data_IF_335130125427
#
_entry.id   IF_335130125427
#
_cell.length_a   1.000
_cell.length_b   1.000
_cell.length_c   1.000
_cell.angle_alpha   90.00
_cell.angle_beta   90.00
_cell.angle_gamma   90.00
#
_symmetry.space_group_name_H-M   'P 1'
#
loop_
_entity.id
_entity.type
_entity.pdbx_description
1 polymer ?
#
# COMPACT_ATOMS: atom_id res chain seq x y z
N UNK A 1 3.87 -36.56 41.16
CA UNK A 1 4.42 -37.04 40.05
C UNK A 1 2.93 -36.84 39.35
N UNK A 2 3.39 -35.64 38.62
CA UNK A 2 2.26 -35.28 37.34
C UNK A 2 3.02 -35.83 36.15
N UNK A 3 2.38 -36.35 35.29
CA UNK A 3 2.86 -37.14 34.05
C UNK A 3 2.55 -36.22 33.14
N UNK A 4 4.08 -35.34 32.12
CA UNK A 4 3.36 -34.50 31.52
C UNK A 4 2.96 -35.35 29.91
N UNK A 5 1.40 -35.07 29.50
CA UNK A 5 1.21 -35.38 27.84
C UNK A 5 2.10 -34.57 27.42
N UNK A 6 2.81 -35.21 26.68
CA UNK A 6 3.44 -34.27 25.63
C UNK A 6 2.61 -34.64 24.44
N UNK A 7 1.92 -33.63 24.04
CA UNK A 7 1.35 -33.84 22.56
C UNK A 7 2.37 -33.90 21.40
N UNK A 8 1.63 -35.16 20.93
CA UNK A 8 2.17 -34.82 19.21
C UNK A 8 2.21 -33.87 18.60
N UNK A 9 3.45 -33.72 17.91
CA UNK A 9 3.45 -32.64 17.25
C UNK A 9 2.59 -32.73 16.22
N UNK A 10 1.73 -31.20 15.86
CA UNK A 10 0.42 -31.19 14.95
C UNK A 10 1.24 -30.71 13.70
N UNK A 11 0.82 -31.26 12.49
CA UNK A 11 1.17 -31.08 11.18
C UNK A 11 1.53 -29.57 11.03
N UNK A 12 1.17 -28.68 11.62
CA UNK A 12 1.87 -27.07 11.48
C UNK A 12 2.90 -27.30 12.22
N UNK A 13 3.30 -27.55 13.40
CA UNK A 13 4.48 -27.08 13.99
C UNK A 13 5.78 -27.65 13.04
N UNK A 14 5.67 -28.49 12.31
CA UNK A 14 6.83 -28.90 11.05
C UNK A 14 7.01 -27.63 10.50
N UNK A 15 5.89 -27.18 9.47
CA UNK A 15 5.98 -26.20 9.04
C UNK A 15 6.34 -24.68 9.55
N UNK A 16 6.38 -24.62 10.79
CA UNK A 16 6.56 -23.45 11.30
C UNK A 16 8.18 -23.23 11.60
N UNK A 17 8.44 -24.48 12.33
CA UNK A 17 9.91 -24.98 12.47
C UNK A 17 10.58 -24.49 11.35
N UNK A 18 10.01 -25.35 9.91
CA UNK A 18 10.95 -24.99 8.59
C UNK A 18 11.21 -23.58 7.92
N UNK A 19 10.20 -22.75 8.79
CA UNK A 19 9.87 -21.60 8.41
C UNK A 19 10.93 -20.41 9.41
N UNK A 20 10.70 -21.16 10.55
CA UNK A 20 11.58 -20.41 11.51
C UNK A 20 12.98 -20.24 11.35
N UNK A 21 13.43 -21.89 10.57
CA UNK A 21 14.64 -22.54 10.46
C UNK A 21 15.58 -21.46 9.17
N UNK A 22 14.32 -21.59 7.90
CA UNK A 22 14.95 -20.37 6.98
C UNK A 22 14.82 -19.15 7.57
N UNK A 23 13.80 -18.55 8.08
CA UNK A 23 14.13 -16.69 8.17
C UNK A 23 15.36 -16.79 8.99
N UNK A 24 15.91 -17.71 10.13
CA UNK A 24 17.42 -17.49 10.68
C UNK A 24 17.87 -17.66 10.10
N UNK A 25 18.29 -18.44 9.00
CA UNK A 25 19.34 -19.45 8.38
C UNK A 25 19.63 -18.33 6.94
N UNK A 26 18.38 -17.52 6.84
CA UNK A 26 18.57 -16.38 5.56
C UNK A 26 19.11 -15.22 6.05
N UNK A 27 20.29 -14.83 5.07
CA UNK A 27 21.23 -13.48 5.84
C UNK A 27 20.16 -12.19 5.37
N UNK A 28 19.66 -11.23 6.07
CA UNK A 28 19.33 -9.64 6.10
C UNK A 28 19.24 -9.09 4.33
N UNK A 29 20.61 -9.37 4.27
CA UNK A 29 20.84 -8.77 2.47
C UNK A 29 19.52 -9.61 1.59
N UNK A 30 19.43 -10.38 1.88
CA UNK A 30 19.05 -11.33 1.33
C UNK A 30 16.83 -11.41 1.41
N UNK A 31 16.48 -10.35 1.61
CA UNK A 31 15.86 -9.94 2.36
C UNK A 31 14.31 -10.66 1.74
N UNK A 32 13.83 -10.85 0.11
CA UNK A 32 13.19 -11.28 -0.63
C UNK A 32 12.93 -12.73 -0.35
N UNK A 33 14.10 -13.45 -0.06
CA UNK A 33 14.00 -14.92 -0.10
C UNK A 33 13.50 -15.14 1.32
N UNK A 34 13.99 -14.16 2.44
CA UNK A 34 13.58 -14.63 3.53
C UNK A 34 12.23 -14.51 3.69
N UNK A 35 11.53 -13.54 3.13
CA UNK A 35 10.04 -13.56 2.77
C UNK A 35 9.28 -14.47 1.86
N UNK A 36 10.07 -15.74 1.34
CA UNK A 36 9.87 -16.29 0.45
C UNK A 36 9.48 -15.83 -1.15
N UNK A 37 9.71 -14.54 -1.12
CA UNK A 37 9.57 -14.41 -2.83
C UNK A 37 10.71 -14.51 -3.77
N UNK A 38 10.14 -13.80 -5.19
CA UNK A 38 10.73 -14.56 -6.27
C UNK A 38 11.98 -13.61 -6.23
N UNK A 39 11.51 -12.29 -5.79
CA UNK A 39 13.06 -11.14 -6.19
C UNK A 39 12.60 -10.04 -5.69
N UNK A 40 13.33 -8.71 -6.34
CA UNK A 40 13.18 -7.18 -5.71
C UNK A 40 11.88 -6.70 -6.74
N UNK A 41 11.45 -7.93 -7.85
CA UNK A 41 10.22 -7.06 -8.86
C UNK A 41 8.96 -7.03 -8.03
N UNK A 42 8.86 -7.52 -6.93
CA UNK A 42 7.49 -7.63 -6.39
C UNK A 42 7.20 -5.97 -5.53
N UNK A 43 6.12 -6.09 -5.75
CA UNK A 43 5.71 -4.17 -5.30
C UNK A 43 5.69 -4.47 -3.81
N UNK A 44 5.37 -3.56 -2.80
CA UNK A 44 5.90 -3.38 -1.39
C UNK A 44 4.04 -3.68 -0.76
N UNK A 45 3.01 -3.65 -1.68
CA UNK A 45 1.86 -4.81 -0.86
C UNK A 45 2.41 -5.86 -1.03
N UNK A 46 3.36 -7.10 -1.87
CA UNK A 46 3.13 -8.10 -1.63
C UNK A 46 4.33 -8.86 -0.68
N UNK A 47 5.51 -7.69 -0.51
CA UNK A 47 6.61 -7.96 0.91
C UNK A 47 5.09 -7.94 2.03
N UNK A 48 4.31 -6.80 1.72
CA UNK A 48 3.62 -6.45 3.39
C UNK A 48 2.80 -8.19 3.55
N UNK A 49 2.62 -8.49 1.96
CA UNK A 49 1.05 -9.63 2.38
C UNK A 49 2.29 -10.76 2.94
N UNK A 50 3.15 -11.14 2.21
CA UNK A 50 4.06 -12.12 2.59
C UNK A 50 4.35 -12.35 4.23
N UNK A 51 5.25 -10.79 4.66
CA UNK A 51 5.22 -10.54 6.21
C UNK A 51 4.12 -11.34 6.97
N UNK A 52 3.10 -10.34 6.88
CA UNK A 52 1.93 -10.70 7.56
C UNK A 52 1.25 -12.31 7.75
N UNK A 53 1.57 -12.93 6.61
CA UNK A 53 1.15 -14.28 6.26
C UNK A 53 2.48 -15.28 7.21
N UNK A 54 3.60 -15.28 7.24
CA UNK A 54 4.43 -15.42 7.81
C UNK A 54 4.59 -15.00 9.27
N UNK A 55 4.54 -13.86 9.88
CA UNK A 55 4.36 -13.30 11.36
C UNK A 55 3.21 -14.67 11.77
N UNK A 56 1.86 -14.19 11.07
CA UNK A 56 1.11 -15.14 11.90
C UNK A 56 1.06 -16.68 12.33
N UNK A 57 1.95 -16.83 11.51
CA UNK A 57 2.62 -18.50 11.43
C UNK A 57 3.74 -18.77 12.66
N UNK A 58 4.64 -18.07 12.96
CA UNK A 58 5.37 -17.91 13.49
C UNK A 58 5.39 -17.14 15.04
N UNK A 59 4.13 -16.64 14.59
CA UNK A 59 4.09 -15.72 16.05
C UNK A 59 4.19 -16.43 17.71
N UNK A 60 4.57 -16.30 18.77
CA UNK A 60 4.69 -17.04 20.00
C UNK A 60 3.89 -17.44 20.71
N UNK A 61 2.42 -16.76 20.36
CA UNK A 61 1.35 -16.94 21.07
C UNK A 61 0.42 -18.53 20.53
N UNK A 62 0.97 -18.86 19.53
CA UNK A 62 0.47 -20.06 18.80
C UNK A 62 1.52 -20.75 18.43
N UNK A 63 2.53 -21.21 18.53
CA UNK A 63 3.56 -21.79 18.94
C UNK A 63 4.07 -22.10 20.48
N UNK A 64 3.32 -22.40 21.35
CA UNK A 64 3.91 -22.99 22.74
C UNK A 64 5.02 -23.94 22.88
N UNK A 65 5.85 -23.15 23.34
CA UNK A 65 7.25 -24.30 23.47
C UNK A 65 8.41 -24.21 22.41
N UNK A 66 7.83 -22.83 21.51
CA UNK A 66 9.09 -22.38 20.49
C UNK A 66 9.20 -21.06 20.89
N UNK A 67 8.60 -20.60 21.51
CA UNK A 67 8.30 -18.78 21.66
C UNK A 67 9.74 -18.21 21.83
N UNK A 68 10.83 -18.69 22.21
CA UNK A 68 12.35 -17.70 21.75
C UNK A 68 12.34 -18.15 20.68
N UNK A 69 12.90 -19.01 19.98
CA UNK A 69 12.89 -18.93 18.96
C UNK A 69 11.98 -18.46 17.89
N UNK A 70 10.48 -18.33 17.88
CA UNK A 70 9.55 -17.63 17.36
C UNK A 70 9.80 -16.14 17.34
N UNK A 71 9.91 -15.70 18.63
CA UNK A 71 10.54 -14.16 18.51
C UNK A 71 11.36 -13.85 17.93
N UNK A 72 12.85 -14.92 18.10
CA UNK A 72 13.79 -14.00 17.46
C UNK A 72 13.55 -14.10 15.98
N UNK A 73 13.21 -15.06 15.46
CA UNK A 73 13.07 -15.42 13.60
C UNK A 73 11.67 -14.34 13.70
N UNK A 74 10.88 -13.66 14.25
CA UNK A 74 9.56 -12.61 14.11
C UNK A 74 10.57 -10.87 13.91
N UNK A 75 11.57 -11.07 15.02
CA UNK A 75 12.19 -9.83 15.17
C UNK A 75 13.44 -10.16 13.45
N UNK A 76 13.75 -10.96 13.21
CA UNK A 76 14.62 -10.68 11.99
C UNK A 76 13.74 -10.65 10.43
N UNK A 77 12.57 -11.55 11.41
CA UNK A 77 11.22 -11.29 9.64
C UNK A 77 11.39 -9.79 9.44
N UNK A 78 10.78 -8.81 10.57
CA UNK A 78 10.88 -7.90 10.34
C UNK A 78 11.35 -6.79 9.87
N UNK A 79 13.28 -7.16 10.37
CA UNK A 79 14.56 -6.45 9.41
C UNK A 79 14.25 -6.54 8.28
N UNK A 80 13.89 -8.50 7.50
CA UNK A 80 13.61 -8.04 6.43
C UNK A 80 12.82 -7.48 5.58
N UNK A 81 11.96 -7.32 6.05
CA UNK A 81 10.32 -6.36 5.67
C UNK A 81 10.62 -5.31 5.49
N UNK A 82 11.33 -4.32 6.08
CA UNK A 82 11.88 -3.05 6.27
C UNK A 82 13.00 -2.83 5.25
N UNK A 83 14.09 -3.97 5.01
CA UNK A 83 15.04 -3.98 3.95
C UNK A 83 14.28 -4.00 2.74
N UNK A 84 13.39 -5.22 2.67
CA UNK A 84 12.92 -5.68 1.02
C UNK A 84 12.25 -4.00 0.72
N UNK A 85 11.67 -3.24 1.81
CA UNK A 85 10.68 -2.23 1.54
C UNK A 85 11.52 -0.94 1.21
N UNK A 86 12.64 -0.62 1.57
CA UNK A 86 14.00 -0.21 1.22
C UNK A 86 14.24 0.14 0.24
N UNK A 87 15.17 -1.37 -0.72
CA UNK A 87 15.01 -1.45 -1.70
C UNK A 87 14.13 -1.64 -2.85
N UNK A 88 12.99 -2.17 -2.49
CA UNK A 88 11.84 -2.13 -3.58
C UNK A 88 12.06 -0.33 -4.10
N UNK A 89 11.54 0.65 -2.92
CA UNK A 89 11.34 2.06 -3.25
C UNK A 89 12.88 2.37 -3.73
N UNK A 90 13.91 2.18 -4.03
CA UNK A 90 15.35 2.64 -4.69
C UNK A 90 14.95 1.91 -6.03
N UNK A 91 14.47 0.83 -5.85
CA UNK A 91 14.43 0.39 -7.66
C UNK A 91 13.05 0.81 -8.34
N UNK A 92 12.46 1.90 -7.59
CA UNK A 92 11.05 2.39 -8.11
C UNK A 92 11.60 3.86 -8.00
N UNK A 93 12.88 4.33 -7.23
CA UNK A 93 13.64 5.42 -7.82
C UNK A 93 14.82 5.36 -9.03
N UNK A 94 15.29 4.19 -9.83
CA UNK A 94 16.13 4.48 -10.22
C UNK A 94 15.53 4.10 -11.71
N UNK A 95 14.69 4.02 -12.25
CA UNK A 95 13.77 3.74 -13.35
C UNK A 95 13.87 5.10 -14.27
N UNK A 96 15.63 6.20 -14.68
CA UNK A 96 14.88 6.54 -16.20
C UNK A 96 14.80 5.82 -17.27
N UNK A 97 13.45 6.07 -17.47
CA UNK A 97 13.23 5.37 -18.95
C UNK A 97 13.00 4.05 -19.52
N UNK A 98 11.97 3.58 -20.49
CA UNK A 98 11.97 2.32 -20.79
C UNK A 98 11.17 1.35 -20.09
N UNK A 99 10.25 1.92 -20.26
CA UNK A 99 8.41 1.24 -20.54
C UNK A 99 7.45 2.01 -21.50
N UNK A 100 7.40 1.94 -22.68
CA UNK A 100 5.83 2.19 -23.47
C UNK A 100 4.81 0.82 -23.17
N UNK A 101 4.54 1.48 -22.82
CA UNK A 101 3.09 0.02 -22.60
C UNK A 101 2.16 1.26 -21.88
N UNK A 102 1.49 1.68 -22.44
CA UNK A 102 -0.38 2.21 -22.45
C UNK A 102 -0.73 1.43 -20.83
N UNK A 103 -0.77 2.54 -20.25
CA UNK A 103 -1.96 3.05 -19.43
C UNK A 103 -2.35 4.39 -19.22
N UNK A 104 -3.89 4.05 -20.24
CA UNK A 104 -4.60 5.54 -20.53
C UNK A 104 -4.70 6.28 -19.78
N UNK A 105 -4.11 7.40 -19.41
CA UNK A 105 -4.52 8.75 -18.67
C UNK A 105 -3.27 9.48 -19.03
N UNK A 106 -1.73 9.23 -19.37
CA UNK A 106 -0.91 10.64 -19.42
C UNK A 106 -0.87 11.50 -20.75
N UNK A 107 -1.52 10.96 -21.91
CA UNK A 107 -1.63 11.90 -22.90
C UNK A 107 -2.84 12.80 -23.33
N UNK A 108 -3.69 13.28 -21.95
CA UNK A 108 -4.77 14.11 -21.80
C UNK A 108 -4.29 15.16 -20.58
N UNK A 109 -3.47 14.94 -20.26
CA UNK A 109 -2.68 16.20 -19.06
C UNK A 109 -1.76 16.87 -19.85
N UNK A 110 -0.81 16.57 -20.84
CA UNK A 110 -0.16 17.82 -21.48
C UNK A 110 -1.00 18.07 -22.77
N UNK A 111 -2.01 17.21 -23.82
CA UNK A 111 -2.16 18.03 -24.49
C UNK A 111 -3.79 19.01 -24.46
N UNK A 112 -4.42 18.81 -23.17
CA UNK A 112 -5.17 19.57 -22.21
C UNK A 112 -4.41 21.11 -21.77
N UNK A 113 -2.85 21.32 -21.57
CA UNK A 113 -2.55 22.68 -20.84
C UNK A 113 -2.09 23.38 -22.23
N UNK A 114 -2.60 22.78 -23.18
CA UNK A 114 -1.53 23.83 -24.36
C UNK A 114 -2.49 24.84 -25.05
N UNK A 115 -3.94 24.36 -24.96
CA UNK A 115 -5.07 25.11 -25.44
C UNK A 115 -6.12 26.05 -24.43
N UNK A 116 -5.79 26.12 -23.29
CA UNK A 116 -6.63 26.27 -22.27
C UNK A 116 -6.58 27.79 -22.37
N UNK A 117 -7.34 28.81 -22.77
CA UNK A 117 -7.54 30.18 -22.33
C UNK A 117 -7.65 30.42 -21.08
N UNK A 118 -6.77 31.80 -20.89
CA UNK A 118 -6.38 31.60 -19.42
C UNK A 118 -7.35 32.39 -18.64
N UNK A 119 -8.68 31.93 -19.02
CA UNK A 119 -9.86 32.43 -17.79
C UNK A 119 -10.60 31.66 -17.07
N UNK A 120 -10.61 29.79 -17.74
CA UNK A 120 -11.12 28.74 -16.98
C UNK A 120 -10.26 28.26 -15.95
N UNK A 121 -10.58 28.93 -14.51
CA UNK A 121 -10.30 28.69 -13.23
C UNK A 121 -11.10 27.69 -12.36
N UNK A 122 -10.62 26.74 -12.08
CA UNK A 122 -11.73 26.14 -10.74
C UNK A 122 -12.37 27.11 -10.14
N UNK A 123 -13.81 27.28 -10.22
CA UNK A 123 -14.63 28.19 -9.33
C UNK A 123 -14.84 28.36 -7.88
N UNK A 124 -14.05 27.07 -7.03
CA UNK A 124 -13.55 27.44 -5.44
C UNK A 124 -12.45 28.56 -5.19
N UNK A 125 -12.71 29.42 -4.40
CA UNK A 125 -11.67 30.85 -4.24
C UNK A 125 -10.52 30.35 -3.81
N UNK A 126 -9.18 30.96 -4.28
CA UNK A 126 -8.20 30.01 -4.24
C UNK A 126 -7.64 28.88 -4.70
N UNK A 127 -8.22 28.37 -5.53
CA UNK A 127 -7.91 27.59 -6.42
C UNK A 127 -7.21 27.67 -7.78
N UNK A 128 -6.14 27.62 -7.69
CA UNK A 128 -5.34 27.44 -9.49
C UNK A 128 -5.38 26.62 -10.38
N UNK A 129 -6.18 25.19 -10.31
CA UNK A 129 -6.30 24.29 -10.85
C UNK A 129 -7.00 24.52 -11.89
N UNK A 130 -7.14 23.22 -13.22
CA UNK A 130 -8.22 24.12 -14.27
C UNK A 130 -9.17 23.02 -14.10
N UNK A 131 -10.50 23.29 -14.21
CA UNK A 131 -11.61 22.75 -13.83
C UNK A 131 -11.83 21.88 -14.71
N UNK A 132 -12.21 20.63 -14.11
CA UNK A 132 -13.03 19.51 -15.05
C UNK A 132 -14.18 19.69 -15.89
N UNK A 133 -13.80 19.65 -17.05
CA UNK A 133 -14.93 19.47 -18.12
C UNK A 133 -16.51 19.17 -17.68
N UNK A 134 -16.22 17.87 -17.07
CA UNK A 134 -17.24 17.19 -17.09
C UNK A 134 -18.16 16.96 -15.35
N UNK A 135 -17.43 18.14 -14.84
CA UNK A 135 -18.13 18.87 -13.78
C UNK A 135 -18.98 19.88 -13.89
N UNK A 136 -20.25 19.59 -13.55
CA UNK A 136 -21.26 20.52 -13.13
C UNK A 136 -21.45 21.82 -12.89
N UNK A 137 -20.38 21.76 -11.57
CA UNK A 137 -19.76 22.95 -10.68
C UNK A 137 -18.65 22.84 -11.31
N UNK A 138 -17.89 23.07 -12.63
CA UNK A 138 -17.10 23.25 -13.10
C UNK A 138 -15.29 23.69 -11.44
N UNK A 139 -15.33 22.14 -10.88
CA UNK A 139 -14.59 22.18 -10.09
C UNK A 139 -13.64 21.44 -10.49
N UNK A 140 -12.34 21.81 -9.67
CA UNK A 140 -10.92 20.81 -10.37
C UNK A 140 -11.55 19.57 -10.05
N UNK A 141 -10.50 18.31 -10.57
CA UNK A 141 -10.99 16.99 -10.47
C UNK A 141 -9.97 16.20 -9.01
N UNK A 142 -9.04 17.50 -8.94
CA UNK A 142 -7.71 17.06 -7.45
C UNK A 142 -8.28 17.35 -6.12
N UNK A 143 -9.30 17.74 -5.83
CA UNK A 143 -10.33 18.29 -4.69
C UNK A 143 -11.76 18.19 -4.50
N UNK A 144 -11.85 17.27 -4.13
CA UNK A 144 -13.43 16.95 -4.38
C UNK A 144 -14.66 17.88 -3.57
N UNK A 145 -13.59 17.99 -2.18
CA UNK A 145 -14.05 18.77 -1.28
C UNK A 145 -14.70 20.38 -1.99
N UNK A 146 -13.75 20.76 -2.72
CA UNK A 146 -14.36 22.03 -3.92
C UNK A 146 -15.69 22.20 -4.45
N UNK A 147 -15.85 20.75 -4.95
CA UNK A 147 -17.27 20.67 -6.01
C UNK A 147 -18.27 20.28 -4.65
N UNK A 148 -18.02 19.75 -3.29
CA UNK A 148 -19.25 19.61 -2.35
C UNK A 148 -19.51 20.71 -1.92
N UNK A 149 -18.11 21.81 -1.77
CA UNK A 149 -18.58 23.41 -0.72
C UNK A 149 -19.12 24.46 -2.33
N UNK A 150 -19.10 23.78 -3.26
CA UNK A 150 -19.62 24.78 -4.30
C UNK A 150 -20.92 24.44 -4.65
N UNK A 151 -21.72 22.98 -4.61
CA UNK A 151 -22.89 22.58 -4.67
C UNK A 151 -23.47 22.71 -3.67
N UNK A 152 -23.04 22.87 -2.06
CA UNK A 152 -23.69 23.56 -0.98
C UNK A 152 -24.63 24.85 -1.27
N UNK A 153 -23.62 25.70 -1.42
CA UNK A 153 -23.88 26.97 -1.84
C UNK A 153 -25.17 26.98 -3.26
N UNK A 154 -24.89 26.36 -4.48
CA UNK A 154 -25.78 26.15 -5.27
C UNK A 154 -27.25 25.43 -4.99
N UNK A 155 -27.40 25.18 -4.16
CA UNK A 155 -28.70 24.88 -3.47
C UNK A 155 -28.62 22.68 -3.89
N UNK A 156 -27.60 22.56 -3.63
CA UNK A 156 -27.65 20.86 -3.58
C UNK A 156 -27.54 20.06 -4.70
N UNK A 157 -26.33 20.92 -6.07
CA UNK A 157 -27.21 20.24 -7.08
C UNK A 157 -25.89 19.11 -7.00
N UNK A 158 -25.89 17.54 -7.16
CA UNK A 158 -25.07 16.55 -7.07
C UNK A 158 -23.95 16.20 -7.86
N UNK A 159 -23.00 16.32 -7.75
CA UNK A 159 -21.65 15.98 -9.20
C UNK A 159 -21.70 14.56 -8.82
N UNK A 160 -22.27 13.90 -10.32
CA UNK A 160 -22.32 12.57 -10.07
C UNK A 160 -20.62 12.14 -10.70
N UNK A 161 -20.24 12.92 -10.70
CA UNK A 161 -18.39 12.52 -11.61
C UNK A 161 -17.40 12.36 -10.16
N UNK A 162 -17.86 12.30 -9.19
CA UNK A 162 -17.17 12.30 -7.81
C UNK A 162 -17.79 11.79 -7.06
N UNK A 163 -16.91 10.50 -6.41
CA UNK A 163 -18.05 9.58 -5.67
C UNK A 163 -17.90 10.02 -4.36
N UNK A 164 -18.53 10.56 -3.88
CA UNK A 164 -18.89 10.40 -2.42
C UNK A 164 -18.26 10.60 -1.26
N UNK A 165 -17.36 11.56 -0.51
CA UNK A 165 -16.02 11.26 0.14
C UNK A 165 -16.82 10.04 0.89
N UNK A 166 -15.54 9.10 1.16
CA UNK A 166 -15.27 8.15 1.81
C UNK A 166 -16.05 8.91 3.69
N UNK A 167 -16.37 8.27 4.30
CA UNK A 167 -16.92 8.89 5.31
C UNK A 167 -15.87 9.55 6.82
N UNK A 168 -14.37 8.96 6.64
CA UNK A 168 -13.21 9.77 7.00
C UNK A 168 -13.17 11.03 6.11
N UNK A 169 -13.72 11.67 5.39
CA UNK A 169 -12.91 12.82 4.75
C UNK A 169 -14.19 13.72 5.90
N UNK A 170 -14.86 13.59 6.35
CA UNK A 170 -16.19 14.46 7.42
C UNK A 170 -15.15 15.37 8.40
N UNK A 171 -14.01 15.63 8.64
CA UNK A 171 -13.13 16.26 9.63
C UNK A 171 -11.87 16.82 8.49
N UNK A 172 -12.52 17.79 7.18
CA UNK A 172 -11.22 19.01 7.31
C UNK A 172 -12.09 20.28 7.71
N UNK A 173 -10.94 20.77 8.52
CA UNK A 173 -11.80 22.40 9.02
C UNK A 173 -12.32 23.09 7.89
#
# INVERSE_FOLDING_TARGET
AGAGAAAAPRAGAERTLAVVDRILATPVERPFEMLGLGGPEFSGHAIRKAYRRLALLIHPDKNPGLEVRCQEALIRLQQGREQAEADASKSDAVAPDVIRGETRCDATTNAASATVDAGFRCKYPGCDLPPCKQCANQCCTRNITHCHSVARQKGGQQCYFHPPPRAWARNAP
#
